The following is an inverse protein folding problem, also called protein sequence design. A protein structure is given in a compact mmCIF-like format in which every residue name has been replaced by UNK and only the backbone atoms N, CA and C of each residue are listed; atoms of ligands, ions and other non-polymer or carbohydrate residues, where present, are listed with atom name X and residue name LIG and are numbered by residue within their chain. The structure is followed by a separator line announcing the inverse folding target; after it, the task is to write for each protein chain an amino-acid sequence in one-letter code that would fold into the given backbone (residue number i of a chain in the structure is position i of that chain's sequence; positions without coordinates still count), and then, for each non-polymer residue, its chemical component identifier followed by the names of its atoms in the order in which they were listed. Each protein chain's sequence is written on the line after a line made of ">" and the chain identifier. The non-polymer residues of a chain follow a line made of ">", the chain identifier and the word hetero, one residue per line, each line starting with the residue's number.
data_IF_436639311188
#
_entry.id   IF_436639311188
#
_cell.length_a   1.000
_cell.length_b   1.000
_cell.length_c   1.000
_cell.angle_alpha   90.00
_cell.angle_beta   90.00
_cell.angle_gamma   90.00
#
_symmetry.space_group_name_H-M   'P 1'
#
loop_
_entity.id
_entity.type
_entity.pdbx_description
1 polymer ?
#
# COMPACT_ATOMS: atom_id res chain seq x y z
N UNK A 1 -12.31 1.17 15.36
CA UNK A 1 -13.44 1.44 15.30
C UNK A 1 -14.46 0.60 15.15
N UNK A 2 -15.17 -0.03 16.29
CA UNK A 2 -16.25 -1.39 16.40
C UNK A 2 -16.82 -1.04 15.70
N UNK A 3 -17.83 -0.02 14.93
CA UNK A 3 -19.11 0.25 14.49
C UNK A 3 -18.90 -0.05 13.19
N UNK A 4 -19.95 -1.01 12.67
CA UNK A 4 -20.64 -1.32 11.04
C UNK A 4 -19.25 -1.83 10.03
N UNK A 5 -18.20 -2.33 10.22
CA UNK A 5 -16.96 -2.75 9.84
C UNK A 5 -17.88 -4.47 8.93
N UNK A 6 -18.12 -4.29 7.95
CA UNK A 6 -18.38 -5.67 7.20
C UNK A 6 -17.11 -6.83 7.68
N UNK A 7 -16.06 -6.39 7.56
CA UNK A 7 -14.87 -7.23 7.60
C UNK A 7 -13.95 -6.75 8.85
N UNK A 8 -13.50 -8.15 9.27
CA UNK A 8 -12.11 -8.34 10.57
C UNK A 8 -11.20 -7.73 9.84
N UNK A 9 -10.93 -6.68 10.48
CA UNK A 9 -9.37 -6.15 10.22
C UNK A 9 -8.36 -6.04 11.15
N UNK A 10 -7.39 -6.13 10.78
CA UNK A 10 -6.14 -6.57 11.01
C UNK A 10 -4.83 -5.61 11.14
N UNK A 11 -4.79 -4.71 12.19
CA UNK A 11 -3.61 -3.77 11.67
C UNK A 11 -2.53 -4.22 12.16
N UNK A 12 -1.40 -4.48 11.25
CA UNK A 12 -0.12 -5.35 11.83
C UNK A 12 0.86 -4.04 10.98
N UNK A 13 2.13 -4.18 12.43
CA UNK A 13 3.26 -3.68 12.68
C UNK A 13 4.52 -4.26 12.44
N UNK A 14 4.37 -4.82 10.93
CA UNK A 14 5.53 -5.94 10.69
C UNK A 14 6.55 -5.52 10.94
N UNK A 15 7.64 -6.22 11.59
CA UNK A 15 9.03 -6.33 11.83
C UNK A 15 9.89 -6.83 11.01
N UNK A 16 11.09 -6.07 10.74
CA UNK A 16 12.24 -7.01 9.66
C UNK A 16 11.93 -6.56 7.95
N UNK A 17 11.03 -5.82 8.16
CA UNK A 17 10.66 -5.62 6.09
C UNK A 17 11.99 -5.40 5.61
N UNK A 18 13.08 -3.99 6.11
CA UNK A 18 14.01 -3.85 5.39
C UNK A 18 15.17 -4.82 5.00
N UNK A 19 14.87 -6.32 5.60
CA UNK A 19 15.59 -7.18 5.72
C UNK A 19 15.10 -8.45 5.26
N UNK A 20 13.54 -8.19 4.16
CA UNK A 20 13.27 -9.28 3.67
C UNK A 20 12.02 -9.68 3.59
N UNK A 21 11.33 -8.56 4.52
CA UNK A 21 9.27 -8.34 4.77
C UNK A 21 9.40 -9.92 5.67
N UNK A 22 10.21 -10.05 6.56
CA UNK A 22 9.77 -11.21 7.49
C UNK A 22 8.59 -11.24 8.03
N UNK A 23 8.68 -10.03 8.95
CA UNK A 23 7.38 -9.95 9.90
C UNK A 23 6.11 -10.13 9.05
N UNK A 24 5.89 -9.81 8.33
CA UNK A 24 4.46 -9.64 7.24
C UNK A 24 4.51 -10.87 6.88
N UNK A 25 5.89 -12.13 5.98
CA UNK A 25 4.80 -13.41 5.76
C UNK A 25 4.33 -14.19 6.95
N UNK A 26 5.03 -14.15 8.30
CA UNK A 26 4.68 -14.97 9.46
C UNK A 26 3.36 -14.17 9.63
N UNK A 27 3.35 -13.08 10.09
CA UNK A 27 1.46 -12.32 10.60
C UNK A 27 0.51 -13.16 9.23
N UNK A 28 1.28 -12.99 8.11
CA UNK A 28 0.03 -13.67 7.41
C UNK A 28 -0.23 -14.92 7.19
N UNK A 29 0.93 -15.83 7.47
CA UNK A 29 0.64 -17.35 7.69
C UNK A 29 -0.02 -17.61 9.25
N UNK A 30 -0.47 -16.89 9.99
CA UNK A 30 -0.70 -16.93 11.16
C UNK A 30 -2.04 -16.71 11.42
N UNK A 31 -2.35 -15.58 10.35
CA UNK A 31 -3.96 -14.49 10.35
C UNK A 31 -4.82 -15.49 9.39
N UNK A 32 -4.03 -15.49 8.51
CA UNK A 32 -4.86 -16.37 6.93
C UNK A 32 -5.74 -15.60 6.26
N UNK A 33 -5.77 -14.11 6.16
CA UNK A 33 -6.59 -12.91 5.15
C UNK A 33 -6.89 -13.76 4.34
N UNK A 34 -7.79 -13.32 3.76
CA UNK A 34 -8.58 -12.94 2.17
C UNK A 34 -7.81 -11.91 1.64
N UNK A 35 -7.23 -10.88 2.13
CA UNK A 35 -6.68 -9.60 1.54
C UNK A 35 -5.82 -9.20 2.35
N UNK A 36 -4.42 -8.84 1.81
CA UNK A 36 -3.78 -8.60 2.11
C UNK A 36 -3.22 -6.85 2.01
N UNK A 37 -3.11 -5.69 2.63
CA UNK A 37 -2.69 -4.81 2.35
C UNK A 37 -1.71 -3.98 2.55
N UNK A 38 -0.46 -3.58 2.06
CA UNK A 38 0.74 -3.73 2.74
C UNK A 38 0.36 -1.70 2.62
N UNK A 39 0.74 -1.30 3.28
CA UNK A 39 0.93 0.40 3.46
C UNK A 39 2.55 0.98 3.75
N UNK A 40 3.33 1.54 2.76
CA UNK A 40 4.68 2.04 2.74
C UNK A 40 4.78 3.39 2.36
N UNK A 41 6.41 3.53 1.90
CA UNK A 41 6.51 4.54 0.99
C UNK A 41 6.87 4.58 -0.13
N UNK A 42 6.84 5.52 -0.93
CA UNK A 42 7.68 5.11 -2.29
C UNK A 42 8.25 6.41 -2.51
N UNK A 43 9.29 6.44 -3.90
CA UNK A 43 10.04 7.26 -4.34
C UNK A 43 9.50 8.45 -5.00
N UNK A 44 9.36 10.02 -4.46
CA UNK A 44 9.32 11.18 -5.48
C UNK A 44 10.12 10.88 -6.45
N UNK A 45 8.95 11.15 -7.52
CA UNK A 45 9.77 11.17 -9.22
C UNK A 45 10.39 12.40 -9.70
N UNK A 46 9.64 13.64 -8.86
CA UNK A 46 9.08 14.41 -9.33
C UNK A 46 10.95 15.64 -8.75
N UNK A 47 11.19 15.12 -7.44
CA UNK A 47 12.79 15.76 -7.30
C UNK A 47 13.25 15.45 -6.19
N UNK A 48 14.63 14.97 -5.85
CA UNK A 48 15.60 15.08 -7.31
C UNK A 48 15.58 13.61 -8.51
N UNK A 49 15.39 14.53 -9.63
CA UNK A 49 14.99 12.82 -10.56
C UNK A 49 15.81 12.24 -11.26
N UNK A 50 16.37 11.50 -10.69
CA UNK A 50 16.80 10.69 -11.07
C UNK A 50 16.04 9.09 -11.31
N UNK A 51 14.63 9.25 -11.17
CA UNK A 51 13.97 7.51 -11.11
C UNK A 51 12.96 8.02 -12.21
N UNK A 52 12.51 7.46 -13.04
CA UNK A 52 11.76 6.88 -14.44
C UNK A 52 10.70 6.93 -13.31
N UNK A 53 9.05 7.48 -13.51
CA UNK A 53 8.21 7.59 -12.65
C UNK A 53 7.32 8.38 -12.45
N UNK A 54 5.94 8.63 -12.10
CA UNK A 54 5.14 9.66 -11.80
C UNK A 54 4.46 9.81 -10.91
N UNK A 55 5.53 9.31 -9.72
CA UNK A 55 4.98 9.70 -7.94
C UNK A 55 5.21 10.97 -8.02
N UNK A 56 4.57 11.84 -7.24
CA UNK A 56 5.18 13.22 -6.56
C UNK A 56 4.41 13.60 -5.32
N UNK A 57 5.29 14.32 -4.33
CA UNK A 57 5.14 14.27 -3.12
C UNK A 57 4.13 15.54 -3.27
N UNK A 58 2.80 15.33 -2.60
CA UNK A 58 1.67 16.55 -2.64
C UNK A 58 0.86 16.46 -3.65
N UNK A 59 0.73 14.78 -4.04
CA UNK A 59 -0.17 14.71 -5.49
C UNK A 59 -1.23 13.54 -5.09
N UNK A 60 -1.17 13.14 -3.73
CA UNK A 60 -2.26 12.34 -3.03
C UNK A 60 -1.58 10.73 -2.80
N UNK A 61 -1.99 9.66 -1.96
CA UNK A 61 -2.02 8.75 -2.06
C UNK A 61 -1.76 7.97 -3.05
N UNK A 62 -0.14 6.65 -3.70
CA UNK A 62 -0.25 6.42 -4.63
C UNK A 62 -0.82 4.67 -4.24
N UNK A 63 -1.30 4.83 -5.39
CA UNK A 63 -2.22 3.17 -5.40
C UNK A 63 -1.10 2.32 -5.80
N UNK A 64 0.02 1.48 -5.69
CA UNK A 64 0.76 0.50 -6.10
C UNK A 64 0.15 -0.48 -6.96
N UNK A 65 0.66 -0.20 -8.27
CA UNK A 65 0.06 -1.37 -9.30
C UNK A 65 0.93 -2.85 -9.23
N UNK A 66 2.17 -2.33 -8.94
CA UNK A 66 3.48 -4.00 -8.89
C UNK A 66 4.83 -2.93 -8.37
N UNK A 67 5.39 -3.88 -8.09
CA UNK A 67 7.04 -3.65 -8.01
C UNK A 67 7.53 -5.36 -8.55
N UNK A 68 9.24 -4.61 -8.31
CA UNK A 68 9.96 -5.82 -8.84
C UNK A 68 9.67 -7.48 -8.09
N UNK A 69 8.96 -7.60 -6.97
CA UNK A 69 8.59 -8.61 -6.00
C UNK A 69 7.14 -8.93 -6.03
N UNK A 70 6.59 -8.21 -6.70
CA UNK A 70 5.21 -8.48 -6.68
C UNK A 70 4.22 -8.00 -7.22
N UNK A 71 3.01 -8.33 -8.41
CA UNK A 71 2.10 -7.61 -9.26
C UNK A 71 1.05 -7.94 -8.14
N UNK A 72 0.48 -6.66 -7.92
CA UNK A 72 -0.45 -6.44 -7.01
C UNK A 72 -1.80 -7.30 -8.14
N UNK A 73 -2.93 -7.68 -7.08
CA UNK A 73 -4.20 -7.69 -7.64
C UNK A 73 -4.96 -6.90 -8.42
N UNK A 74 -5.06 -7.33 -9.61
CA UNK A 74 -5.73 -6.26 -10.21
C UNK A 74 -7.02 -5.64 -9.85
N UNK A 75 -8.07 -6.48 -9.68
CA UNK A 75 -9.54 -6.70 -9.29
C UNK A 75 -9.38 -5.28 -7.74
N UNK A 76 -8.58 -5.50 -6.61
CA UNK A 76 -8.11 -5.45 -5.84
C UNK A 76 -7.83 -3.75 -5.91
N UNK A 77 -6.44 -3.72 -7.10
CA UNK A 77 -5.70 -2.46 -7.10
C UNK A 77 -7.51 -1.47 -8.10
N UNK A 78 -8.52 -1.99 -8.74
CA UNK A 78 -9.15 -1.07 -9.29
C UNK A 78 -10.22 -1.20 -8.72
N UNK A 79 -10.43 -1.68 -7.89
CA UNK A 79 -11.58 -1.51 -6.34
C UNK A 79 -11.07 -0.01 -6.25
N UNK A 80 -9.62 -0.26 -5.42
CA UNK A 80 -9.00 1.34 -4.62
C UNK A 80 -9.18 2.11 -5.48
N UNK A 81 -8.97 2.05 -6.64
CA UNK A 81 -8.64 3.41 -7.41
C UNK A 81 -10.05 3.74 -7.34
N UNK A 82 -11.38 3.30 -7.89
CA UNK A 82 -12.63 3.17 -7.93
C UNK A 82 -13.09 4.28 -6.64
N UNK A 83 -12.55 3.66 -5.13
CA UNK A 83 -12.45 4.00 -3.69
C UNK A 83 -12.52 5.48 -3.88
N UNK A 84 -10.82 5.54 -3.95
CA UNK A 84 -10.64 7.07 -4.42
C UNK A 84 -11.83 8.06 -4.93
N UNK A 85 -12.11 7.55 -6.44
CA UNK A 85 -12.72 8.29 -7.01
C UNK A 85 -13.86 8.59 -6.42
N UNK A 86 -14.93 7.66 -6.07
CA UNK A 86 -16.12 7.55 -5.45
C UNK A 86 -16.15 8.90 -4.03
N UNK A 87 -14.99 8.58 -3.49
CA UNK A 87 -15.16 9.69 -2.16
C UNK A 87 -13.95 11.04 -2.28
N UNK A 88 -13.60 11.15 -3.88
CA UNK A 88 -13.15 12.25 -4.01
C UNK A 88 -11.90 12.67 -2.95
N UNK A 89 -10.78 11.27 -2.96
CA UNK A 89 -10.07 11.43 -2.45
C UNK A 89 -8.36 11.71 -3.41
N UNK A 90 -7.71 12.16 -3.34
CA UNK A 90 -6.53 12.50 -4.32
C UNK A 90 -5.65 11.30 -4.13
N UNK A 91 -5.51 10.80 -5.50
CA UNK A 91 -4.25 9.71 -5.70
C UNK A 91 -3.58 10.01 -6.83
N UNK A 92 -2.30 8.75 -6.78
CA UNK A 92 -1.74 8.46 -8.00
C UNK A 92 -1.57 6.92 -8.39
N UNK A 93 -1.03 6.69 -9.30
CA UNK A 93 -0.83 5.19 -9.69
C UNK A 93 0.73 5.08 -9.82
N UNK A 94 1.10 3.94 -8.87
CA UNK A 94 2.06 4.32 -8.46
C UNK A 94 2.95 2.44 -9.01
N UNK A 95 4.13 2.32 -10.15
CA UNK A 95 5.02 0.95 -10.03
C UNK A 95 5.89 1.67 -9.74
N UNK A 96 6.64 0.68 -8.38
CA UNK A 96 7.95 0.41 -8.69
C UNK A 96 9.08 -0.01 -9.15
N UNK A 97 10.17 0.43 -9.67
CA UNK A 97 11.29 -0.08 -10.21
C UNK A 97 12.38 -1.25 -9.66
N UNK A 98 12.44 -0.68 -8.06
CA UNK A 98 13.12 -1.13 -7.31
C UNK A 98 12.89 -1.60 -5.91
N UNK A 99 12.93 -2.38 -5.25
CA UNK A 99 12.19 -3.04 -3.97
C UNK A 99 11.60 -3.48 -4.01
N UNK A 100 10.81 -3.47 -2.94
CA UNK A 100 9.36 -4.42 -2.54
C UNK A 100 9.14 -3.53 -1.16
N UNK A 101 7.46 -4.30 -1.27
CA UNK A 101 6.97 -4.41 -0.21
C UNK A 101 6.36 -5.61 0.87
N UNK A 102 6.08 -5.40 1.99
CA UNK A 102 5.32 -6.63 2.60
C UNK A 102 4.05 -7.27 1.92
N UNK A 103 3.60 -6.87 0.45
CA UNK A 103 2.60 -6.82 -0.24
C UNK A 103 3.49 -8.19 -0.70
N UNK A 104 4.54 -8.37 -1.25
CA UNK A 104 5.44 -9.43 -1.63
C UNK A 104 5.26 -11.13 -1.30
N UNK A 105 5.52 -10.28 0.51
CA UNK A 105 5.87 -11.58 0.99
C UNK A 105 4.45 -12.29 1.76
N UNK A 106 3.53 -11.38 2.06
CA UNK A 106 2.00 -12.10 2.20
C UNK A 106 1.30 -12.57 1.09
N UNK A 107 1.97 -11.93 -0.21
CA UNK A 107 1.34 -12.83 -1.46
C UNK A 107 1.57 -14.29 -1.24
N UNK A 108 2.63 -14.59 -0.78
CA UNK A 108 3.49 -15.99 -0.66
C UNK A 108 3.08 -16.68 0.44
N UNK A 109 2.12 -16.52 0.86
CA UNK A 109 1.93 -16.81 2.50
C UNK A 109 1.23 -17.86 2.29
N UNK A 110 1.20 -19.34 2.99
CA UNK A 110 0.27 -20.38 2.89
C UNK A 110 -0.05 -20.67 1.54
N UNK A 111 -1.62 -21.03 1.19
CA UNK A 111 -1.68 -21.12 -0.05
C UNK A 111 -1.96 -19.62 -1.08
N UNK A 112 -1.27 -19.23 -0.68
CA UNK A 112 -1.59 -17.64 -1.57
C UNK A 112 -2.38 -16.88 -0.77
N UNK A 113 -2.20 -15.11 -0.72
CA UNK A 113 -2.85 -14.15 -0.53
C UNK A 113 -3.09 -12.92 -1.59
N UNK A 114 -4.19 -12.79 -1.58
CA UNK A 114 -4.63 -11.62 -2.71
C UNK A 114 -4.00 -10.17 -2.31
N UNK A 115 -3.20 -9.81 -2.55
CA UNK A 115 -2.68 -8.54 -2.16
C UNK A 115 -2.71 -7.19 -2.83
N UNK A 116 -2.89 -6.02 -2.41
CA UNK A 116 -2.97 -4.75 -2.36
C UNK A 116 -1.47 -3.87 -1.56
N UNK A 117 -1.78 -2.41 -2.15
CA UNK A 117 -0.69 -2.05 -1.26
C UNK A 117 -0.87 -0.31 -1.84
N UNK A 118 -0.86 0.80 -0.84
CA UNK A 118 -0.76 2.05 -0.95
C UNK A 118 0.63 2.36 -0.65
N UNK A 119 1.00 3.75 -0.93
CA UNK A 119 2.28 4.27 -0.23
C UNK A 119 2.61 5.44 -0.19
N UNK A 120 2.71 6.18 0.68
CA UNK A 120 2.75 7.84 1.16
C UNK A 120 4.00 7.96 -0.14
N UNK A 121 4.30 8.59 -1.12
CA UNK A 121 5.13 9.57 -1.64
C UNK A 121 6.22 10.35 -0.68
N UNK A 122 7.88 9.88 -0.72
CA UNK A 122 8.61 10.64 -0.16
C UNK A 122 9.90 11.35 -0.78
N UNK A 123 10.27 11.90 -0.13
CA UNK A 123 11.83 12.63 -0.45
C UNK A 123 12.74 12.02 0.00
N UNK A 124 13.65 11.24 -0.19
CA UNK A 124 14.60 11.08 0.43
C UNK A 124 14.52 9.80 1.01
N UNK A 125 14.14 8.99 0.42
CA UNK A 125 14.02 7.41 1.05
C UNK A 125 15.04 6.80 1.83
N UNK A 126 15.17 5.65 2.62
CA UNK A 126 16.21 5.73 3.74
C UNK A 126 17.22 6.70 3.62
N UNK A 127 17.04 7.62 3.89
CA UNK A 127 17.97 8.57 4.78
C UNK A 127 17.78 9.16 5.95
N UNK A 128 18.22 9.86 6.12
CA UNK A 128 18.39 10.00 7.89
C UNK A 128 17.12 11.24 8.16
N UNK A 129 16.71 11.57 7.16
CA UNK A 129 15.45 12.80 7.22
C UNK A 129 14.68 12.23 5.80
N UNK A 130 13.60 12.06 5.84
CA UNK A 130 12.72 11.93 4.57
C UNK A 130 11.33 13.05 4.79
N UNK A 131 11.14 13.73 3.45
CA UNK A 131 9.87 14.87 3.12
C UNK A 131 8.76 14.06 2.63
N UNK A 132 8.01 14.44 3.00
CA UNK A 132 6.47 13.51 2.71
C UNK A 132 5.16 15.34 2.60
N UNK A 133 4.10 14.94 2.35
CA UNK A 133 2.91 16.10 2.21
C UNK A 133 1.91 15.17 3.24
N UNK A 134 1.77 16.15 4.27
CA UNK A 134 1.08 15.47 5.28
C UNK A 134 -0.19 15.36 4.76
N UNK A 135 -1.27 15.56 3.32
CA UNK A 135 -2.19 15.23 2.80
C UNK A 135 -2.75 14.74 1.76
N UNK A 136 -1.29 14.06 1.80
CA UNK A 136 -1.05 12.32 1.29
C UNK A 136 -0.92 11.41 1.88
N UNK A 137 -0.57 12.10 3.52
CA UNK A 137 -0.83 10.75 4.44
C UNK A 137 -2.69 10.69 5.04
N UNK A 138 -3.24 11.65 4.97
CA UNK A 138 -4.63 12.21 5.61
C UNK A 138 -5.17 11.38 4.26
N UNK A 139 -4.43 11.37 2.61
CA UNK A 139 -5.96 10.69 2.01
C UNK A 139 -5.17 9.04 1.89
N UNK A 140 -4.41 8.29 2.37
CA UNK A 140 -3.95 7.41 2.85
C UNK A 140 -5.08 6.68 3.90
N UNK A 141 -5.18 7.22 4.87
CA UNK A 141 -6.14 6.83 6.55
C UNK A 141 -6.98 7.05 5.40
N UNK A 142 -7.59 8.20 4.83
CA UNK A 142 -9.36 8.02 3.89
C UNK A 142 -9.45 7.09 3.11
N UNK A 143 -8.42 6.50 2.38
CA UNK A 143 -8.87 5.41 1.96
C UNK A 143 -8.82 3.93 2.14
N UNK A 144 -7.85 4.08 3.40
CA UNK A 144 -8.10 2.87 4.28
C UNK A 144 -9.23 2.39 5.01
N UNK A 145 -9.84 3.86 5.44
CA UNK A 145 -10.99 3.88 6.03
C UNK A 145 -12.15 3.54 5.35
N UNK A 146 -12.14 3.86 3.86
CA UNK A 146 -13.42 3.35 3.23
C UNK A 146 -13.23 2.32 2.34
N UNK A 147 -12.25 1.61 1.91
CA UNK A 147 -11.81 0.55 1.57
C UNK A 147 -12.09 -0.48 2.51
N UNK A 148 -11.45 -0.81 3.79
CA UNK A 148 -11.66 -1.10 4.47
C UNK A 148 -13.41 -1.82 4.91
N UNK A 149 -14.01 -0.73 4.93
CA UNK A 149 -15.80 -1.25 4.70
C UNK A 149 -16.42 -1.23 3.50
N UNK A 150 -15.44 -1.56 2.56
CA UNK A 150 -16.27 -2.12 1.15
C UNK A 150 -16.75 -3.49 1.48
N UNK A 151 -17.93 -3.96 0.50
CA UNK A 151 -18.01 -5.74 0.87
C UNK A 151 -17.31 -6.32 -0.33
N UNK A 152 -16.44 -6.57 -0.05
CA UNK A 152 -15.74 -7.44 -0.74
C UNK A 152 -16.82 -8.71 -1.67
N UNK A 153 -16.32 -9.30 -2.61
CA UNK A 153 -17.29 -10.75 -3.33
C UNK A 153 -15.68 -11.44 -3.56
N UNK A 154 -15.61 -12.82 -3.42
CA UNK A 154 -15.06 -13.53 -3.84
C UNK A 154 -15.49 -14.74 -4.52
#
# INVERSE_FOLDING_TARGET
>A
NKGDCPNDVYDVFSVQEEVGCRGAVTAAHQIRPDIGISVDVTPDHAYPCDLEGCNAVGEGISVTLGDPSAMLDEELVNEMLACCEENGIRYQRGVMDRGGTDASSMNQSGDGVRVAGIAVVDRYPHSKCSVIAKDDVTAGIDLLDKYTHRVFKF
#
